data_IF_330094937348
#
_entry.id   IF_330094937348
#
_cell.length_a   1.000
_cell.length_b   1.000
_cell.length_c   1.000
_cell.angle_alpha   90.00
_cell.angle_beta   90.00
_cell.angle_gamma   90.00
#
_symmetry.space_group_name_H-M   'P 1'
#
loop_
_entity.id
_entity.type
_entity.pdbx_description
1 polymer ?
#
# COMPACT_ATOMS: atom_id res chain seq x y z
N UNK A 1 19.90 -1.59 2.78
CA UNK A 1 19.73 -2.92 2.52
C UNK A 1 21.11 -2.89 1.11
N UNK A 2 21.83 -1.67 0.74
CA UNK A 2 22.92 -2.23 -0.64
C UNK A 2 22.40 -2.71 -2.11
N UNK A 3 20.94 -2.65 -2.26
CA UNK A 3 20.91 -3.34 -3.19
C UNK A 3 21.14 -2.47 -4.40
N UNK A 4 21.80 -3.56 -5.41
CA UNK A 4 22.02 -2.86 -7.01
C UNK A 4 20.89 -3.56 -8.01
N UNK A 5 19.45 -2.97 -8.32
CA UNK A 5 18.47 -3.64 -9.55
C UNK A 5 19.30 -2.88 -10.75
N UNK A 6 19.40 -3.91 -11.73
CA UNK A 6 20.19 -3.50 -13.24
C UNK A 6 18.77 -2.60 -13.92
N UNK A 7 19.28 -1.66 -14.73
CA UNK A 7 18.44 -1.10 -15.38
C UNK A 7 17.19 -1.30 -15.96
N UNK A 8 17.71 -2.79 -16.55
CA UNK A 8 16.70 -3.33 -17.32
C UNK A 8 15.67 -4.51 -16.71
N UNK A 9 15.96 -4.37 -15.44
CA UNK A 9 14.78 -5.49 -14.42
C UNK A 9 14.42 -4.13 -13.88
N UNK A 10 14.53 -2.78 -13.64
CA UNK A 10 13.70 -2.06 -13.26
C UNK A 10 12.16 -1.97 -13.24
N UNK A 11 12.14 -1.52 -14.52
CA UNK A 11 10.52 -2.29 -14.72
C UNK A 11 9.61 -3.06 -14.51
N UNK A 12 10.35 -4.40 -14.13
CA UNK A 12 10.02 -5.69 -13.89
C UNK A 12 9.67 -5.54 -12.24
N UNK A 13 10.75 -5.02 -11.82
CA UNK A 13 10.95 -4.67 -10.37
C UNK A 13 9.78 -3.96 -9.69
N UNK A 14 9.23 -2.73 -10.53
CA UNK A 14 8.22 -2.32 -10.26
C UNK A 14 6.92 -2.72 -10.31
N UNK A 15 6.30 -2.89 -11.42
CA UNK A 15 5.59 -3.53 -11.55
C UNK A 15 5.21 -4.95 -10.62
N UNK A 16 5.86 -5.39 -10.31
CA UNK A 16 5.92 -6.60 -9.18
C UNK A 16 5.94 -5.82 -7.76
N UNK A 17 6.60 -4.51 -7.71
CA UNK A 17 6.63 -4.16 -6.07
C UNK A 17 5.01 -3.49 -6.04
N UNK A 18 4.43 -3.10 -7.26
CA UNK A 18 2.92 -2.20 -7.47
C UNK A 18 1.99 -2.89 -6.26
N UNK A 19 1.45 -3.97 -6.33
CA UNK A 19 0.26 -4.36 -5.29
C UNK A 19 0.89 -4.14 -3.71
N UNK A 20 2.51 -3.99 -3.32
CA UNK A 20 2.58 -3.66 -2.29
C UNK A 20 2.57 -1.98 -2.07
N UNK A 21 2.82 -1.60 -2.96
CA UNK A 21 2.80 0.05 -2.79
C UNK A 21 1.17 0.47 -2.77
N UNK A 22 0.52 -0.24 -3.27
CA UNK A 22 -1.51 0.11 -3.32
C UNK A 22 -1.40 -0.30 -1.89
N UNK A 23 -0.80 -1.87 -0.88
CA UNK A 23 -1.20 -1.97 0.25
C UNK A 23 -0.78 -0.63 1.36
N UNK A 24 0.39 -0.42 1.26
CA UNK A 24 0.92 1.15 1.67
C UNK A 24 0.39 1.67 1.31
N UNK A 25 -0.16 2.68 0.57
CA UNK A 25 -1.17 3.44 0.46
C UNK A 25 -2.53 3.46 1.13
N UNK A 26 -3.23 2.48 0.84
CA UNK A 26 -4.74 2.42 1.33
C UNK A 26 -4.35 2.10 2.71
N UNK A 27 -3.43 1.35 3.09
CA UNK A 27 -3.28 1.42 4.83
C UNK A 27 -3.08 2.78 5.14
N UNK A 28 -2.44 3.74 4.82
CA UNK A 28 -1.76 5.21 5.41
C UNK A 28 -3.34 6.01 5.04
N UNK A 29 -3.92 5.67 4.26
CA UNK A 29 -5.29 6.46 3.98
C UNK A 29 -6.19 6.15 5.04
N UNK A 30 -6.55 4.59 5.25
CA UNK A 30 -7.29 3.96 6.12
C UNK A 30 -7.18 4.31 7.74
N UNK A 31 -5.40 4.73 7.71
CA UNK A 31 -5.62 4.65 9.76
C UNK A 31 -5.38 6.54 9.79
N UNK A 32 -5.28 7.28 8.76
CA UNK A 32 -4.38 8.63 8.69
C UNK A 32 -5.77 9.41 8.34
N UNK A 33 -7.13 8.21 8.53
CA UNK A 33 -8.41 9.34 7.44
C UNK A 33 -9.25 10.60 8.84
N UNK A 34 -9.32 10.03 9.83
CA UNK A 34 -9.82 10.68 11.15
C UNK A 34 -8.66 12.14 11.11
N UNK A 35 -7.49 11.89 10.94
CA UNK A 35 -6.42 13.38 10.96
C UNK A 35 -7.01 13.86 9.82
N UNK A 36 -6.60 13.29 8.62
CA UNK A 36 -6.72 14.39 7.45
C UNK A 36 -8.04 15.02 7.11
N UNK A 37 -9.21 14.07 7.49
CA UNK A 37 -10.61 14.69 7.57
C UNK A 37 -10.64 15.89 8.27
N UNK A 38 -10.01 15.66 9.55
CA UNK A 38 -10.44 16.78 10.68
C UNK A 38 -9.44 18.17 9.81
N UNK A 39 -8.25 17.73 9.65
CA UNK A 39 -7.02 18.71 8.64
C UNK A 39 -7.69 19.12 7.45
N UNK A 40 -8.27 19.02 6.82
CA UNK A 40 -9.36 19.41 5.56
C UNK A 40 -10.64 20.33 6.03
N UNK A 41 -11.14 19.98 7.17
CA UNK A 41 -12.47 20.53 7.32
C UNK A 41 -11.43 21.84 7.92
N UNK A 42 -10.66 21.94 8.93
CA UNK A 42 -9.76 23.38 9.74
C UNK A 42 -9.61 24.32 8.28
N UNK A 43 -9.43 23.47 7.41
CA UNK A 43 -8.43 24.05 5.93
C UNK A 43 -9.98 25.05 5.00
N UNK A 44 -11.21 24.48 5.75
CA UNK A 44 -12.21 25.20 4.62
C UNK A 44 -12.43 24.14 3.75
N UNK A 45 -11.46 22.97 3.46
CA UNK A 45 -12.08 22.42 1.93
C UNK A 45 -13.36 21.38 2.15
N UNK A 46 -13.67 21.17 0.93
CA UNK A 46 -14.94 20.09 0.99
C UNK A 46 -14.69 18.61 0.09
N UNK A 47 -13.26 18.60 -0.53
CA UNK A 47 -12.67 16.98 -0.21
C UNK A 47 -11.55 16.80 0.37
N UNK A 48 -11.03 15.29 0.40
CA UNK A 48 -9.81 15.45 1.20
C UNK A 48 -9.31 13.94 0.29
N UNK A 49 -7.57 14.56 0.09
CA UNK A 49 -6.93 13.80 -0.77
C UNK A 49 -6.53 12.50 -0.02
N UNK A 50 -7.35 11.14 0.31
CA UNK A 50 -7.53 9.95 0.72
C UNK A 50 -8.46 9.08 -0.11
N UNK A 51 -8.24 7.82 -0.07
CA UNK A 51 -8.98 6.27 -0.57
C UNK A 51 -10.38 6.82 0.18
N UNK A 52 -10.30 6.82 1.26
CA UNK A 52 -11.94 6.59 1.86
C UNK A 52 -12.96 7.63 1.65
N UNK A 53 -12.27 9.17 1.19
CA UNK A 53 -12.99 9.69 0.67
C UNK A 53 -13.43 9.50 -0.83
N UNK A 54 -12.48 8.88 -1.36
CA UNK A 54 -12.83 8.83 -3.12
C UNK A 54 -13.65 7.70 -2.72
N UNK A 55 -13.59 6.51 -2.27
CA UNK A 55 -14.69 5.26 -2.08
C UNK A 55 -15.97 6.02 -1.63
N UNK A 56 -16.34 6.90 -0.50
CA UNK A 56 -17.63 7.50 -0.53
C UNK A 56 -18.30 8.11 -1.30
N UNK A 57 -17.20 8.99 -2.40
CA UNK A 57 -17.85 9.69 -3.22
C UNK A 57 -18.71 9.10 -4.46
N UNK A 58 -17.62 7.93 -4.63
CA UNK A 58 -17.78 6.93 -6.58
C UNK A 58 -19.24 5.89 -5.64
N UNK A 59 -19.30 5.49 -4.60
CA UNK A 59 -20.22 4.28 -4.34
C UNK A 59 -21.29 4.95 -3.26
N UNK A 60 -21.62 6.18 -2.86
CA UNK A 60 -22.23 6.61 -2.22
C UNK A 60 -22.57 6.11 -0.77
N UNK A 61 -21.40 5.60 0.05
CA UNK A 61 -21.34 4.57 0.84
C UNK A 61 -20.78 4.59 2.01
N UNK A 62 -21.11 5.42 2.80
CA UNK A 62 -20.09 6.32 4.14
C UNK A 62 -19.72 5.79 4.64
N UNK A 63 -20.34 5.12 5.47
CA UNK A 63 -19.55 3.92 6.80
C UNK A 63 -19.31 2.63 5.74
N UNK A 64 -19.37 2.47 4.77
CA UNK A 64 -18.99 1.05 3.99
C UNK A 64 -17.21 1.41 3.95
N UNK A 65 -17.47 2.70 3.27
CA UNK A 65 -15.99 2.94 2.50
C UNK A 65 -14.63 2.81 3.51
N UNK A 66 -14.94 2.67 4.53
CA UNK A 66 -13.15 2.43 5.23
C UNK A 66 -13.60 0.56 4.79
N UNK A 67 -14.79 0.19 5.71
CA UNK A 67 -14.42 -1.22 5.11
C UNK A 67 -14.23 -2.00 3.46
N UNK A 68 -14.72 -1.30 2.68
CA UNK A 68 -13.93 -1.43 1.48
C UNK A 68 -12.71 -1.20 1.45
N UNK A 69 -12.24 -0.59 1.86
CA UNK A 69 -10.29 -0.01 2.03
C UNK A 69 -10.09 -1.22 2.13
N UNK A 70 -10.31 -1.45 3.54
CA UNK A 70 -9.79 -2.76 4.01
C UNK A 70 -9.74 -4.17 3.31
N UNK A 71 -11.16 -4.35 2.84
CA UNK A 71 -11.10 -5.36 1.92
C UNK A 71 -10.35 -5.46 0.55
N UNK A 72 -10.19 -4.27 0.30
CA UNK A 72 -8.62 -3.66 -0.79
C UNK A 72 -7.52 -4.13 -0.40
N UNK A 73 -7.10 -3.66 0.69
CA UNK A 73 -5.38 -3.61 1.33
C UNK A 73 -5.61 -5.53 1.43
N UNK A 74 -6.51 -6.46 2.12
CA UNK A 74 -6.36 -7.56 1.92
C UNK A 74 -6.30 -8.36 0.61
N UNK A 75 -6.95 -7.99 -0.38
CA UNK A 75 -6.66 -8.64 -1.83
C UNK A 75 -5.36 -8.27 -2.19
N UNK A 76 -5.30 -7.07 -1.99
CA UNK A 76 -3.76 -6.70 -2.83
C UNK A 76 -2.46 -7.19 -2.04
N UNK A 77 -2.93 -7.57 -0.62
CA UNK A 77 -1.99 -8.00 0.06
C UNK A 77 -1.45 -9.64 -0.46
N UNK A 78 -2.67 -10.31 -0.69
CA UNK A 78 -3.05 -11.60 -0.78
C UNK A 78 -1.93 -11.72 -2.53
N UNK A 79 -2.57 -10.59 -3.59
CA UNK A 79 -1.97 -11.25 -4.59
C UNK A 79 -0.28 -10.62 -4.85
N UNK A 80 -0.10 -9.68 -3.25
CA UNK A 80 1.28 -9.52 -3.18
C UNK A 80 2.08 -10.36 -2.55
N UNK A 81 1.53 -11.33 -1.69
CA UNK A 81 2.05 -12.36 -1.38
C UNK A 81 2.13 -13.70 -2.37
N UNK A 82 1.47 -13.89 -3.06
CA UNK A 82 1.75 -14.80 -4.19
C UNK A 82 3.31 -14.74 -4.94
N UNK A 83 3.16 -12.90 -5.52
CA UNK A 83 4.05 -12.28 -6.35
C UNK A 83 5.42 -12.56 -5.69
N UNK A 84 5.43 -12.31 -3.93
CA UNK A 84 6.82 -12.17 -3.31
C UNK A 84 6.83 -14.19 -3.14
N UNK A 85 6.42 -15.09 -3.47
CA UNK A 85 6.44 -16.67 -3.26
C UNK A 85 7.11 -16.51 -4.98
N UNK A 86 6.33 -16.40 -6.01
CA UNK A 86 7.01 -16.44 -7.14
C UNK A 86 8.32 -16.42 -7.80
N UNK A 87 8.52 -14.77 -7.18
CA UNK A 87 10.06 -14.41 -7.71
C UNK A 87 11.15 -15.05 -6.58
N UNK A 88 10.68 -15.81 -5.91
CA UNK A 88 11.70 -16.28 -4.86
C UNK A 88 12.21 -17.91 -5.44
N UNK A 89 11.42 -17.79 -6.95
CA UNK A 89 11.64 -19.64 -7.73
C UNK A 89 11.55 -18.90 -8.81
N UNK A 90 11.43 -17.88 -9.21
CA UNK A 90 12.04 -17.46 -10.74
C UNK A 90 13.76 -17.52 -10.75
N UNK A 91 14.51 -17.88 -11.03
CA UNK A 91 15.65 -18.12 -11.70
C UNK A 91 16.03 -16.70 -12.66
N UNK A 92 15.35 -16.09 -13.34
CA UNK A 92 15.73 -15.14 -14.24
C UNK A 92 15.42 -13.97 -13.62
N UNK A 93 15.44 -13.85 -12.75
CA UNK A 93 15.19 -12.43 -11.58
C UNK A 93 16.38 -12.40 -10.86
N UNK A 94 17.24 -11.30 -10.51
CA UNK A 94 18.35 -10.91 -9.97
C UNK A 94 17.72 -11.03 -8.70
N UNK A 95 19.25 -12.02 -7.28
CA UNK A 95 18.67 -11.65 -5.82
C UNK A 95 18.36 -10.39 -5.59
N UNK A 96 18.66 -9.34 -6.39
CA UNK A 96 18.66 -7.69 -5.21
C UNK A 96 16.97 -7.67 -5.75
N UNK A 97 16.90 -8.04 -6.81
CA UNK A 97 15.16 -7.84 -7.11
C UNK A 97 14.34 -8.68 -6.28
N UNK A 98 14.46 -10.03 -6.24
CA UNK A 98 13.66 -10.96 -5.32
C UNK A 98 13.94 -10.09 -3.55
N UNK A 99 15.34 -10.11 -3.20
CA UNK A 99 15.14 -9.37 -2.02
C UNK A 99 14.81 -7.73 -1.66
N UNK A 100 14.53 -7.44 -2.93
CA UNK A 100 13.50 -5.92 -2.87
C UNK A 100 12.13 -5.94 -2.45
N UNK A 101 11.90 -7.06 -3.38
CA UNK A 101 10.35 -7.28 -3.56
C UNK A 101 10.14 -7.96 -1.60
N UNK A 102 10.76 -8.91 -1.19
CA UNK A 102 10.34 -8.89 0.12
C UNK A 102 10.19 -8.22 1.10
N UNK A 103 11.82 -7.16 1.23
CA UNK A 103 11.42 -6.29 1.85
C UNK A 103 9.87 -4.99 1.71
N UNK A 104 9.42 -4.98 1.08
CA UNK A 104 8.47 -4.26 0.21
C UNK A 104 7.05 -4.78 1.38
N UNK A 105 7.24 -6.28 1.23
CA UNK A 105 6.48 -7.22 1.98
C UNK A 105 6.54 -6.67 3.31
N UNK A 106 7.97 -6.48 3.66
CA UNK A 106 8.11 -6.27 5.01
C UNK A 106 7.40 -4.48 5.65
N UNK A 107 7.52 -3.91 4.57
CA UNK A 107 7.12 -2.56 4.79
C UNK A 107 5.77 -2.28 5.01
N UNK A 108 4.99 -3.13 3.69
CA UNK A 108 3.92 -3.26 4.65
C UNK A 108 2.97 -3.75 5.92
N UNK A 109 4.11 -4.74 6.46
CA UNK A 109 3.72 -5.49 7.90
C UNK A 109 4.24 -4.47 8.61
N UNK A 110 5.08 -3.60 8.46
CA UNK A 110 5.26 -3.05 9.35
C UNK A 110 5.02 -1.35 9.59
N UNK A 111 4.59 -1.25 8.04
CA UNK A 111 3.66 -0.04 8.23
C UNK A 111 2.08 -0.12 8.88
N UNK A 112 1.61 -1.39 8.97
CA UNK A 112 0.44 -1.82 9.64
C UNK A 112 0.80 -1.40 10.97
N UNK A 113 1.63 -2.36 11.42
CA UNK A 113 1.64 -2.27 13.00
C UNK A 113 1.76 -0.91 13.74
N UNK A 114 2.96 -0.12 12.76
CA UNK A 114 3.26 1.71 13.23
C UNK A 114 1.80 2.36 13.13
N UNK A 115 1.02 2.12 12.03
CA UNK A 115 -0.48 3.01 11.98
C UNK A 115 -1.20 2.74 13.33
N UNK A 116 -1.28 1.76 13.39
CA UNK A 116 -1.93 1.31 15.04
C UNK A 116 -1.94 2.02 16.04
N UNK A 117 -0.05 1.79 16.51
CA UNK A 117 0.36 2.67 17.49
C UNK A 117 1.22 3.43 17.90
N UNK A 118 1.64 4.22 16.49
CA UNK A 118 2.06 5.57 16.26
C UNK A 118 1.49 6.39 16.56
N UNK A 119 2.01 7.57 17.64
CA UNK A 119 1.51 8.76 18.07
C UNK A 119 1.13 9.93 17.37
N UNK A 120 1.39 9.85 16.07
CA UNK A 120 1.41 10.82 14.65
C UNK A 120 -0.03 10.85 14.66
#
# INVERSE_FOLDING_TARGET
MALTIAEDECSQCMELAKPGYIVLGLTDDLDSWDKERAAAKKAGQDYVFNAVWMVMRELSASEEAKHICRAGIGRYLGAFCDIVENTRNDNSLSKDVTAYIEAVKWSCCGNLVWSIYCPR
#
